data_IF_753522853298
#
_entry.id   IF_753522853298
#
_cell.length_a   1.000
_cell.length_b   1.000
_cell.length_c   1.000
_cell.angle_alpha   90.00
_cell.angle_beta   90.00
_cell.angle_gamma   90.00
#
_symmetry.space_group_name_H-M   'P 1'
#
loop_
_entity.id
_entity.type
_entity.pdbx_description
1 polymer ?
#
# COMPACT_ATOMS: atom_id res chain seq x y z
N UNK A 1 0.61 -23.24 25.81
CA UNK A 1 0.93 -22.89 24.39
C UNK A 1 0.88 -21.27 23.88
N UNK A 2 1.99 -20.46 24.08
CA UNK A 2 1.36 -19.12 24.27
C UNK A 2 0.63 -18.61 23.08
N UNK A 3 -0.11 -18.09 23.70
CA UNK A 3 -0.79 -17.03 22.15
C UNK A 3 0.41 -16.44 21.66
N UNK A 4 1.18 -16.37 21.09
CA UNK A 4 1.51 -15.25 19.59
C UNK A 4 0.64 -15.11 19.22
N UNK A 5 0.13 -13.71 19.84
CA UNK A 5 -0.98 -12.85 18.93
C UNK A 5 -0.06 -12.40 17.54
N UNK A 6 -0.51 -12.93 15.99
CA UNK A 6 0.00 -12.74 15.32
C UNK A 6 -0.46 -11.00 14.57
N UNK A 7 0.43 -10.54 14.66
CA UNK A 7 0.04 -9.23 14.46
C UNK A 7 -0.08 -8.56 12.93
N UNK A 8 -1.38 -8.14 12.93
CA UNK A 8 -2.09 -7.88 12.20
C UNK A 8 -1.09 -6.28 11.42
N UNK A 9 -0.31 -5.58 12.41
CA UNK A 9 0.42 -3.86 12.29
C UNK A 9 1.52 -4.43 11.56
N UNK A 10 2.07 -5.80 11.82
CA UNK A 10 3.10 -5.76 11.66
C UNK A 10 3.27 -6.01 9.49
N UNK A 11 2.42 -7.13 9.42
CA UNK A 11 2.11 -7.65 7.83
C UNK A 11 1.39 -6.18 6.74
N UNK A 12 0.41 -5.19 7.82
CA UNK A 12 0.10 -3.78 6.99
C UNK A 12 1.29 -2.86 6.68
N UNK A 13 1.98 -3.37 7.60
CA UNK A 13 3.11 -1.90 7.61
C UNK A 13 4.20 -2.48 6.37
N UNK A 14 4.43 -3.71 6.96
CA UNK A 14 5.46 -4.38 5.58
C UNK A 14 4.88 -4.07 3.81
N UNK A 15 3.40 -4.42 4.10
CA UNK A 15 2.84 -4.15 2.44
C UNK A 15 2.77 -2.51 2.42
N UNK A 16 2.71 -2.01 3.00
CA UNK A 16 2.82 -0.79 2.76
C UNK A 16 3.65 0.45 2.28
N UNK A 17 4.94 -0.38 3.08
CA UNK A 17 6.49 -0.24 2.59
C UNK A 17 6.76 -0.18 0.84
N UNK A 18 5.92 -1.37 0.68
CA UNK A 18 6.50 -2.32 -0.58
C UNK A 18 5.32 -1.39 -1.99
N UNK A 19 3.84 -1.22 -1.29
CA UNK A 19 3.27 -0.21 -2.30
C UNK A 19 3.62 1.27 -2.47
N UNK A 20 4.00 1.82 -1.31
CA UNK A 20 4.67 3.27 -1.53
C UNK A 20 5.78 3.24 -2.60
N UNK A 21 6.93 2.18 -2.40
CA UNK A 21 8.16 2.02 -2.93
C UNK A 21 7.61 1.50 -4.41
N UNK A 22 6.73 0.97 -5.00
CA UNK A 22 5.76 0.81 -5.78
C UNK A 22 5.45 2.08 -6.97
N UNK A 23 4.76 2.44 -6.29
CA UNK A 23 3.75 3.71 -6.41
C UNK A 23 5.39 4.86 -6.92
N UNK A 24 6.17 4.93 -5.88
CA UNK A 24 7.31 5.98 -6.42
C UNK A 24 8.35 5.51 -7.81
N UNK A 25 7.96 3.98 -7.85
CA UNK A 25 8.31 3.59 -9.21
C UNK A 25 7.58 4.18 -10.88
N UNK A 26 6.37 3.78 -10.36
CA UNK A 26 5.48 4.61 -11.32
C UNK A 26 4.91 5.99 -10.84
N UNK A 27 5.24 7.07 -10.19
CA UNK A 27 5.34 8.18 -10.37
C UNK A 27 6.32 8.43 -11.33
N UNK A 28 8.03 8.00 -11.48
CA UNK A 28 8.79 8.25 -12.12
C UNK A 28 8.35 8.14 -13.22
N UNK A 29 8.12 6.50 -13.81
CA UNK A 29 7.89 5.93 -15.13
C UNK A 29 6.71 6.80 -15.76
N UNK A 30 5.80 7.26 -15.17
CA UNK A 30 5.03 8.50 -15.48
C UNK A 30 5.29 9.53 -15.95
N UNK A 31 6.56 10.02 -15.13
CA UNK A 31 6.89 11.45 -15.86
C UNK A 31 8.27 11.28 -16.58
N UNK A 32 8.43 10.04 -16.70
CA UNK A 32 9.72 10.14 -18.18
C UNK A 32 9.14 9.53 -19.34
N UNK A 33 7.75 9.05 -18.99
CA UNK A 33 6.86 8.53 -20.76
C UNK A 33 5.91 9.97 -20.35
N UNK A 34 5.89 11.45 -19.89
CA UNK A 34 5.59 12.35 -20.19
C UNK A 34 3.62 11.68 -19.92
N UNK A 35 3.44 11.12 -19.41
CA UNK A 35 2.34 11.20 -19.04
C UNK A 35 1.00 12.35 -18.51
N UNK A 36 0.34 12.80 -18.77
CA UNK A 36 -0.59 13.82 -18.63
C UNK A 36 -1.04 13.21 -17.34
N UNK A 37 -1.01 14.49 -16.43
CA UNK A 37 -1.60 13.79 -15.18
C UNK A 37 -3.13 13.96 -15.29
N UNK A 38 -3.66 14.42 -16.09
CA UNK A 38 -5.20 14.64 -16.48
C UNK A 38 -5.57 13.11 -17.11
N UNK A 39 -4.86 12.43 -17.65
CA UNK A 39 -4.50 11.05 -18.42
C UNK A 39 -5.67 10.15 -17.81
N UNK A 40 -6.47 9.51 -18.24
CA UNK A 40 -7.14 8.03 -18.00
C UNK A 40 -5.46 6.97 -17.01
N UNK A 41 -4.60 7.44 -17.63
CA UNK A 41 -3.82 6.74 -16.99
C UNK A 41 -2.99 6.75 -15.58
N UNK A 42 -3.37 7.71 -14.75
CA UNK A 42 -3.42 7.59 -13.66
C UNK A 42 -4.24 6.62 -12.22
N UNK A 43 -5.25 5.78 -13.23
CA UNK A 43 -6.25 4.95 -12.81
C UNK A 43 -5.30 3.82 -12.55
N UNK A 44 -4.27 3.76 -13.45
CA UNK A 44 -3.61 2.36 -13.27
C UNK A 44 -2.83 2.39 -11.46
N UNK A 45 -2.52 3.89 -11.11
CA UNK A 45 -2.05 3.54 -9.91
C UNK A 45 -3.03 3.24 -8.72
N UNK A 46 -4.04 3.11 -9.24
CA UNK A 46 -4.92 1.91 -7.74
C UNK A 46 -4.55 0.71 -7.79
N UNK A 47 -4.03 -0.12 -9.11
CA UNK A 47 -3.97 -1.00 -9.51
C UNK A 47 -3.00 -1.80 -8.11
N UNK A 48 -1.40 -1.59 -8.01
CA UNK A 48 -0.95 -1.65 -7.47
C UNK A 48 -1.62 -1.36 -5.41
N UNK A 49 -2.28 -0.16 -5.35
CA UNK A 49 -3.09 0.12 -4.20
C UNK A 49 -4.05 -1.44 -3.57
N UNK A 50 -4.70 -1.46 -4.67
CA UNK A 50 -5.74 -2.79 -4.27
C UNK A 50 -5.31 -4.15 -4.22
N UNK A 51 -4.02 -4.35 -5.37
CA UNK A 51 -3.12 -5.78 -5.05
C UNK A 51 -2.48 -5.99 -3.89
N UNK A 52 -1.57 -4.69 -3.43
CA UNK A 52 -1.30 -4.78 -2.30
C UNK A 52 -1.95 -5.07 -0.72
N UNK A 53 -3.17 -4.65 -1.04
CA UNK A 53 -4.53 -4.28 0.05
C UNK A 53 -4.86 -6.08 0.18
N UNK A 54 -5.51 -6.43 -1.17
CA UNK A 54 -5.53 -7.71 -0.70
C UNK A 54 -4.31 -9.10 -0.27
N UNK A 55 -3.12 -9.01 -0.43
CA UNK A 55 -1.54 -9.53 -0.60
C UNK A 55 -1.58 -9.10 1.29
N UNK A 56 -1.77 -8.07 1.59
CA UNK A 56 -1.91 -7.96 2.86
C UNK A 56 -3.29 -8.93 3.96
N UNK A 57 -4.57 -8.42 3.23
CA UNK A 57 -5.13 -9.51 4.25
C UNK A 57 -5.16 -11.26 3.78
N UNK A 58 -4.81 -11.67 2.31
CA UNK A 58 -4.02 -13.04 2.45
C UNK A 58 -3.14 -13.46 3.39
N UNK A 59 -2.26 -12.86 3.50
CA UNK A 59 -0.84 -12.93 4.20
C UNK A 59 -1.44 -12.85 5.52
N UNK A 60 -2.21 -11.93 6.16
CA UNK A 60 -2.67 -11.91 7.21
C UNK A 60 -3.42 -13.01 7.66
N UNK A 61 -4.82 -14.01 7.01
CA UNK A 61 -5.47 -14.80 7.15
C UNK A 61 -4.42 -16.18 6.98
N UNK A 62 -3.56 -16.48 5.86
CA UNK A 62 -2.67 -16.83 5.81
C UNK A 62 -1.86 -17.46 7.45
N UNK A 63 -1.48 -16.32 7.89
CA UNK A 63 -1.08 -16.41 9.43
C UNK A 63 -2.30 -16.65 10.43
N UNK A 64 -2.96 -16.75 10.54
CA UNK A 64 -3.93 -17.23 10.97
C UNK A 64 -4.88 -18.57 11.03
N UNK A 65 -3.76 -19.37 9.97
CA UNK A 65 -4.51 -20.93 9.97
C UNK A 65 -5.58 -20.87 8.62
N UNK A 66 -5.67 -19.95 7.63
CA UNK A 66 -6.02 -20.00 6.40
C UNK A 66 -7.46 -19.41 7.05
N UNK A 67 -8.36 -18.63 8.51
CA UNK A 67 -9.43 -18.01 7.82
C UNK A 67 -9.21 -17.06 8.45
N UNK A 68 -10.33 -16.17 8.12
CA UNK A 68 -10.23 -14.52 8.73
C UNK A 68 -11.69 -14.06 9.01
N UNK A 69 -12.10 -13.33 10.12
CA UNK A 69 -13.13 -12.82 10.33
C UNK A 69 -13.14 -11.30 9.58
N UNK A 70 -14.69 -10.97 9.15
CA UNK A 70 -14.60 -9.65 8.91
C UNK A 70 -13.70 -8.58 9.13
N UNK A 71 -13.73 -8.50 10.47
CA UNK A 71 -13.14 -7.51 11.63
C UNK A 71 -11.50 -7.27 11.54
N UNK A 72 -11.18 -8.86 11.58
CA UNK A 72 -9.31 -9.13 11.44
C UNK A 72 -9.31 -8.52 9.75
N UNK A 73 -9.87 -8.94 8.57
CA UNK A 73 -9.77 -8.70 7.20
C UNK A 73 -9.68 -6.97 6.75
N UNK A 74 -10.57 -6.86 7.62
CA UNK A 74 -11.28 -4.53 7.22
C UNK A 74 -10.18 -4.57 8.48
N UNK A 75 -9.38 -4.86 9.45
CA UNK A 75 -8.43 -3.55 10.34
C UNK A 75 -7.01 -3.96 9.59
N UNK A 76 -6.83 -5.39 9.30
CA UNK A 76 -5.66 -5.20 8.22
C UNK A 76 -5.77 -4.32 7.20
N UNK A 77 -6.50 -4.22 6.40
CA UNK A 77 -6.18 -3.43 4.88
C UNK A 77 -6.54 -2.11 5.53
N UNK A 78 -7.12 -1.76 6.21
CA UNK A 78 -7.42 -0.24 7.18
C UNK A 78 -5.82 0.22 7.48
N UNK A 79 -5.55 -0.41 8.17
CA UNK A 79 -3.88 0.04 8.50
C UNK A 79 -2.89 -0.28 7.91
N UNK A 80 -3.10 -0.80 6.49
CA UNK A 80 -2.48 -1.02 5.47
C UNK A 80 -2.56 0.58 4.50
N UNK A 81 -3.67 0.61 4.39
CA UNK A 81 -4.30 1.97 4.08
C UNK A 81 -3.61 3.21 4.76
N UNK A 82 -3.68 3.05 6.25
CA UNK A 82 -3.64 4.42 6.73
C UNK A 82 -1.99 4.70 6.97
N UNK A 83 -0.88 3.57 6.93
CA UNK A 83 0.42 3.18 6.84
C UNK A 83 1.27 3.79 5.57
N UNK A 84 -0.04 3.44 4.35
CA UNK A 84 0.67 3.32 2.93
C UNK A 84 0.41 5.06 2.68
N UNK A 85 -0.82 5.45 3.36
CA UNK A 85 -1.35 6.55 2.92
C UNK A 85 -0.58 7.80 3.77
N UNK A 86 -0.10 7.47 5.09
CA UNK A 86 1.05 8.73 5.51
C UNK A 86 2.23 8.72 4.66
N UNK A 87 2.83 8.06 4.51
CA UNK A 87 4.07 7.37 3.98
C UNK A 87 4.40 7.94 2.41
N UNK A 88 2.98 7.64 1.84
CA UNK A 88 2.93 8.34 0.45
C UNK A 88 2.79 9.63 0.37
N UNK A 89 2.32 10.57 1.15
CA UNK A 89 1.54 11.84 1.28
C UNK A 89 3.18 12.15 1.78
N UNK A 90 3.66 12.06 2.12
CA UNK A 90 5.52 12.31 2.98
C UNK A 90 6.36 12.54 1.60
N UNK A 91 5.92 11.13 0.53
CA UNK A 91 6.51 11.43 -0.46
C UNK A 91 6.14 12.46 -1.39
N UNK A 92 4.85 12.39 -1.80
CA UNK A 92 4.69 13.38 -2.62
C UNK A 92 4.67 14.69 -2.39
N UNK A 93 4.63 15.00 -0.96
CA UNK A 93 5.13 16.53 -0.62
C UNK A 93 6.72 16.57 -1.28
N UNK A 94 7.59 15.90 -1.06
CA UNK A 94 8.68 15.94 -1.67
C UNK A 94 9.20 16.02 -2.63
N UNK A 95 8.01 15.57 -3.45
CA UNK A 95 8.07 15.18 -4.93
C UNK A 95 7.75 16.58 -5.88
N UNK A 96 6.52 16.82 -5.17
CA UNK A 96 6.08 17.94 -5.88
C UNK A 96 6.78 19.45 -5.24
N UNK A 97 7.47 19.30 -4.52
CA UNK A 97 8.12 20.55 -3.80
C UNK A 97 9.43 20.57 -4.21
N UNK A 98 10.05 19.44 -4.29
CA UNK A 98 11.73 19.49 -4.29
C UNK A 98 12.27 18.51 -5.54
N UNK A 99 11.61 17.23 -5.57
CA UNK A 99 12.59 16.88 -6.83
C UNK A 99 11.89 16.88 -7.92
N UNK A 100 10.56 17.46 -8.41
CA UNK A 100 9.69 17.93 -9.83
C UNK A 100 8.78 18.46 -9.88
N UNK A 101 9.12 20.29 -9.13
CA UNK A 101 8.37 20.98 -9.31
C UNK A 101 7.71 21.22 -10.24
#
# INVERSE_FOLDING_TARGET
MENVKKSYTNVAAKWAVIYVITSIVITYAFQFLNVDQASPAKYLSYIPFIAFLLLTQKEYKDQLGGFLTFGQGFMSGFMYSVFGGIILAVFIYIYLGILSP
#
